data_IF_588965982012
#
_entry.id   IF_588965982012
#
_cell.length_a   1.000
_cell.length_b   1.000
_cell.length_c   1.000
_cell.angle_alpha   90.00
_cell.angle_beta   90.00
_cell.angle_gamma   90.00
#
_symmetry.space_group_name_H-M   'P 1'
#
loop_
_entity.id
_entity.type
_entity.pdbx_description
1 polymer ?
#
# COMPACT_ATOMS: atom_id res chain seq x y z
N UNK A 1 10.93 -30.93 -21.03
CA UNK A 1 12.19 -31.31 -20.16
C UNK A 1 12.86 -29.95 -20.03
N UNK A 2 12.99 -28.71 -19.25
CA UNK A 2 12.54 -28.10 -17.88
C UNK A 2 12.05 -26.90 -18.44
N UNK A 3 11.11 -26.58 -18.07
CA UNK A 3 10.79 -25.03 -18.49
C UNK A 3 10.53 -24.21 -16.67
N UNK A 4 11.44 -24.03 -16.82
CA UNK A 4 12.37 -24.20 -15.13
C UNK A 4 11.90 -22.27 -14.71
N UNK A 5 11.24 -21.48 -14.30
CA UNK A 5 11.25 -20.29 -13.88
C UNK A 5 11.66 -19.20 -14.50
N UNK A 6 11.08 -18.59 -15.24
CA UNK A 6 11.70 -17.30 -15.77
C UNK A 6 11.53 -16.13 -14.47
N UNK A 7 11.36 -17.07 -13.34
CA UNK A 7 10.70 -15.53 -12.47
C UNK A 7 11.54 -16.90 -11.08
N UNK A 8 12.39 -16.63 -11.14
CA UNK A 8 13.18 -16.61 -9.98
C UNK A 8 12.62 -15.91 -8.73
N UNK A 9 11.20 -16.40 -7.32
CA UNK A 9 11.45 -15.62 -6.83
C UNK A 9 12.98 -15.26 -6.03
N UNK A 10 12.91 -14.33 -5.40
CA UNK A 10 14.38 -13.30 -4.82
C UNK A 10 14.67 -14.69 -3.90
N UNK A 11 15.73 -15.55 -4.61
CA UNK A 11 16.37 -16.51 -3.94
C UNK A 11 16.55 -16.27 -2.06
N UNK A 12 16.42 -17.13 -1.67
CA UNK A 12 15.60 -17.27 -0.14
C UNK A 12 17.09 -16.64 0.00
N UNK A 13 18.37 -17.28 -0.08
CA UNK A 13 19.40 -17.25 -0.10
C UNK A 13 20.18 -15.87 0.00
N UNK A 14 19.14 -14.66 -0.69
CA UNK A 14 19.69 -13.40 -1.04
C UNK A 14 18.96 -12.65 0.15
N UNK A 15 18.08 -12.89 1.29
CA UNK A 15 17.59 -12.37 2.00
C UNK A 15 17.69 -12.77 3.24
N UNK A 16 17.97 -11.29 4.14
CA UNK A 16 18.37 -11.10 5.63
C UNK A 16 17.34 -12.02 6.25
N UNK A 17 17.46 -12.81 6.97
CA UNK A 17 16.96 -13.77 8.01
C UNK A 17 16.01 -12.89 8.94
N UNK A 18 16.93 -11.97 9.58
CA UNK A 18 16.66 -10.88 10.57
C UNK A 18 15.52 -9.60 10.22
N UNK A 19 15.72 -9.05 8.80
CA UNK A 19 15.06 -8.28 8.22
C UNK A 19 14.10 -8.24 7.27
N UNK A 20 14.28 -9.92 6.56
CA UNK A 20 13.32 -10.12 5.63
C UNK A 20 13.45 -9.15 4.45
N UNK A 21 15.07 -8.50 4.48
CA UNK A 21 14.86 -7.57 3.05
C UNK A 21 16.48 -8.11 2.64
N UNK A 22 16.23 -7.86 1.22
CA UNK A 22 17.58 -8.28 0.11
C UNK A 22 18.60 -7.84 1.09
N UNK A 23 20.09 -8.73 1.23
CA UNK A 23 21.24 -7.70 1.82
C UNK A 23 21.98 -6.67 0.59
N UNK A 24 22.23 -5.63 1.23
CA UNK A 24 23.14 -4.40 1.04
C UNK A 24 24.23 -4.73 1.74
N UNK A 25 24.28 -4.99 2.94
CA UNK A 25 25.71 -4.99 3.64
C UNK A 25 25.85 -6.26 4.36
N UNK A 26 25.99 -7.56 3.69
CA UNK A 26 25.99 -9.06 3.99
C UNK A 26 27.54 -9.37 4.92
N UNK A 27 26.93 -9.59 6.25
CA UNK A 27 27.90 -10.12 6.88
C UNK A 27 27.89 -11.75 7.69
N UNK A 28 28.36 -12.51 7.27
CA UNK A 28 28.78 -13.83 7.59
C UNK A 28 28.93 -14.66 9.31
N UNK A 29 28.46 -15.06 10.13
CA UNK A 29 28.54 -15.04 11.26
C UNK A 29 29.19 -16.34 11.49
N UNK A 30 30.33 -16.78 12.12
CA UNK A 30 31.17 -17.94 12.73
C UNK A 30 29.79 -19.37 12.67
N UNK A 31 28.87 -19.23 12.83
CA UNK A 31 27.70 -20.02 12.44
C UNK A 31 27.18 -20.55 11.09
N UNK A 32 28.17 -19.89 10.05
CA UNK A 32 27.89 -19.95 8.85
C UNK A 32 26.05 -19.04 7.99
N UNK A 33 25.50 -18.45 9.42
CA UNK A 33 24.80 -17.82 8.93
C UNK A 33 24.72 -16.45 8.19
N UNK A 34 24.36 -15.61 7.69
CA UNK A 34 24.17 -14.72 6.94
C UNK A 34 23.35 -13.36 7.15
N UNK A 35 23.58 -12.35 7.74
CA UNK A 35 22.80 -10.63 7.98
C UNK A 35 23.35 -10.11 7.38
N UNK A 36 22.13 -8.77 7.60
CA UNK A 36 22.17 -7.54 7.39
C UNK A 36 23.14 -6.87 8.30
N UNK A 37 24.41 -6.58 7.96
CA UNK A 37 25.35 -5.88 8.73
C UNK A 37 24.39 -4.99 10.31
N UNK A 38 23.61 -3.79 9.95
CA UNK A 38 23.12 -2.90 10.51
C UNK A 38 22.33 -3.54 11.65
N UNK A 39 21.42 -4.73 11.34
CA UNK A 39 20.46 -5.52 12.12
C UNK A 39 21.41 -6.59 12.83
N UNK A 40 22.39 -7.43 12.59
CA UNK A 40 23.33 -7.99 13.57
C UNK A 40 24.10 -7.05 14.30
N UNK A 41 24.24 -5.75 14.28
CA UNK A 41 24.85 -5.08 14.88
C UNK A 41 23.96 -4.74 16.28
N UNK A 42 22.93 -3.77 15.46
CA UNK A 42 21.99 -3.84 16.59
C UNK A 42 21.66 -5.38 17.20
N UNK A 43 21.81 -5.91 17.16
CA UNK A 43 21.57 -7.74 17.79
C UNK A 43 22.61 -7.73 18.88
N UNK A 44 23.59 -7.42 18.74
CA UNK A 44 24.85 -7.36 19.54
C UNK A 44 24.74 -6.44 20.37
N UNK A 45 24.50 -5.58 20.40
CA UNK A 45 24.47 -3.83 21.38
C UNK A 45 23.17 -3.73 22.03
N UNK A 46 22.21 -4.86 21.83
CA UNK A 46 21.14 -4.99 22.73
C UNK A 46 21.73 -6.17 24.05
N UNK A 47 22.71 -6.60 24.19
CA UNK A 47 23.53 -7.43 24.78
C UNK A 47 22.99 -9.09 24.40
N UNK A 48 22.76 -9.06 23.19
CA UNK A 48 22.30 -10.82 22.95
C UNK A 48 23.92 -11.48 21.86
N UNK A 49 24.21 -12.27 22.91
CA UNK A 49 25.30 -13.33 23.04
C UNK A 49 24.89 -14.48 22.06
N UNK A 50 23.85 -14.83 21.03
CA UNK A 50 23.57 -15.93 20.70
C UNK A 50 23.50 -15.77 19.00
N UNK A 51 23.64 -16.64 18.19
CA UNK A 51 23.18 -16.58 16.76
C UNK A 51 21.48 -16.54 16.75
N UNK A 52 20.86 -15.35 15.89
CA UNK A 52 19.41 -15.17 15.87
C UNK A 52 18.42 -16.33 15.54
N UNK A 53 19.60 -17.10 14.52
CA UNK A 53 18.64 -18.21 13.56
C UNK A 53 18.71 -19.61 14.18
N UNK A 54 20.21 -20.22 14.68
CA UNK A 54 20.34 -21.18 15.17
C UNK A 54 20.62 -21.06 16.82
N UNK A 55 20.41 -19.90 17.61
CA UNK A 55 20.58 -20.17 19.37
C UNK A 55 21.43 -20.26 19.75
N UNK A 56 22.82 -21.09 18.87
CA UNK A 56 24.30 -21.18 19.79
C UNK A 56 24.64 -19.88 20.15
N UNK A 57 25.42 -19.72 21.55
CA UNK A 57 26.10 -19.01 21.86
C UNK A 57 27.36 -18.35 20.73
N UNK A 58 27.91 -17.21 20.79
CA UNK A 58 28.74 -16.97 19.94
C UNK A 58 30.17 -16.66 20.67
N UNK A 59 31.04 -17.48 20.08
CA UNK A 59 32.48 -17.01 21.14
C UNK A 59 33.11 -15.73 20.31
N UNK A 60 32.75 -14.69 19.48
CA UNK A 60 32.97 -13.72 19.46
C UNK A 60 31.93 -12.19 18.99
N UNK A 61 31.79 -11.54 19.97
CA UNK A 61 30.37 -10.51 19.33
C UNK A 61 30.55 -9.27 19.01
N UNK A 62 31.76 -9.55 17.60
CA UNK A 62 32.48 -8.46 16.67
C UNK A 62 31.64 -8.63 15.51
N UNK A 63 31.01 -7.42 15.07
CA UNK A 63 30.57 -7.84 13.50
C UNK A 63 31.41 -7.84 12.60
N UNK A 64 31.68 -9.28 11.52
CA UNK A 64 31.97 -9.62 11.04
C UNK A 64 32.60 -8.28 9.54
N UNK A 65 33.44 -8.92 9.26
CA UNK A 65 33.77 -8.24 7.23
C UNK A 65 32.36 -8.32 6.36
N UNK A 66 32.34 -7.66 5.53
CA UNK A 66 31.23 -7.77 4.74
C UNK A 66 31.96 -9.16 3.65
N UNK A 67 30.82 -9.99 4.02
CA UNK A 67 30.64 -11.28 2.82
C UNK A 67 30.85 -10.49 1.17
N UNK A 68 31.72 -10.10 1.11
CA UNK A 68 32.11 -9.54 -0.73
C UNK A 68 31.39 -10.73 -1.92
N UNK A 69 31.50 -11.45 -1.60
CA UNK A 69 31.16 -12.72 -2.51
C UNK A 69 29.31 -12.99 -2.59
N UNK A 70 28.70 -13.11 -1.80
CA UNK A 70 27.52 -12.61 -1.34
C UNK A 70 26.77 -11.34 -2.25
N UNK A 71 27.75 -10.07 -1.59
CA UNK A 71 27.05 -8.95 -2.33
C UNK A 71 27.46 -8.67 -3.54
N UNK A 72 28.25 -9.22 -4.10
CA UNK A 72 28.57 -9.12 -5.65
C UNK A 72 27.26 -9.87 -6.12
N UNK A 73 27.32 -11.04 -5.81
CA UNK A 73 26.15 -12.47 -6.23
C UNK A 73 25.07 -11.01 -5.97
N UNK A 74 24.59 -10.81 -5.17
CA UNK A 74 23.42 -9.92 -5.47
C UNK A 74 23.48 -9.08 -5.70
N UNK A 75 24.24 -8.04 -5.63
CA UNK A 75 24.24 -6.67 -7.04
C UNK A 75 24.66 -6.91 -8.26
N UNK A 76 25.49 -8.49 -8.81
CA UNK A 76 24.49 -8.64 -9.97
C UNK A 76 23.40 -9.52 -10.41
N UNK A 77 23.04 -10.17 -9.80
CA UNK A 77 21.25 -10.09 -9.64
C UNK A 77 20.35 -9.42 -9.81
N UNK A 78 20.55 -8.47 -9.26
CA UNK A 78 20.06 -6.90 -8.65
C UNK A 78 20.11 -6.28 -10.23
N UNK A 79 21.76 -6.25 -10.56
CA UNK A 79 21.35 -5.31 -11.96
C UNK A 79 20.90 -6.15 -13.60
N UNK A 80 21.60 -7.55 -13.34
CA UNK A 80 20.55 -8.38 -14.27
C UNK A 80 19.16 -8.18 -14.34
N UNK A 81 18.32 -8.12 -13.34
CA UNK A 81 17.23 -8.20 -12.66
C UNK A 81 16.52 -6.22 -13.64
N UNK A 82 17.08 -5.35 -13.29
CA UNK A 82 16.84 -4.32 -13.82
C UNK A 82 16.91 -4.15 -15.87
N UNK A 83 18.18 -4.71 -16.22
CA UNK A 83 18.46 -4.67 -17.42
C UNK A 83 17.37 -5.45 -18.10
N UNK A 84 16.69 -6.74 -17.42
CA UNK A 84 15.30 -7.34 -18.00
C UNK A 84 14.17 -6.55 -17.87
N UNK A 85 13.89 -5.74 -17.08
CA UNK A 85 12.86 -4.81 -16.78
C UNK A 85 12.82 -3.38 -18.02
N UNK A 86 14.25 -3.44 -18.08
CA UNK A 86 14.40 -1.69 -19.16
C UNK A 86 14.51 -2.39 -20.56
N UNK A 87 14.96 -3.78 -20.85
CA UNK A 87 14.47 -5.04 -22.00
C UNK A 87 13.20 -4.57 -22.38
N UNK A 88 12.46 -4.97 -21.52
CA UNK A 88 10.98 -5.16 -21.42
C UNK A 88 10.13 -3.82 -21.87
N UNK A 89 10.55 -2.69 -21.03
CA UNK A 89 10.09 -1.22 -20.99
C UNK A 89 10.19 -1.15 -23.01
N UNK A 90 11.58 -1.08 -22.74
CA UNK A 90 12.25 -0.47 -24.54
C UNK A 90 11.58 -1.13 -25.48
N UNK A 91 11.02 -2.64 -25.25
CA UNK A 91 10.36 -3.42 -26.37
C UNK A 91 8.68 -3.22 -26.52
N UNK A 92 8.53 -2.48 -25.28
CA UNK A 92 6.72 -1.73 -25.38
C UNK A 92 6.67 -0.48 -25.87
N UNK A 93 8.11 0.46 -26.37
CA UNK A 93 8.39 1.27 -26.52
C UNK A 93 8.48 1.16 -28.52
N UNK A 94 7.77 0.21 -28.99
CA UNK A 94 7.86 0.15 -30.84
C UNK A 94 6.85 0.59 -31.50
N UNK A 95 6.64 1.33 -30.94
CA UNK A 95 5.65 2.82 -31.85
C UNK A 95 5.22 4.04 -31.80
N UNK A 96 6.38 4.92 -31.54
CA UNK A 96 6.82 6.24 -31.61
C UNK A 96 7.84 6.79 -31.36
N UNK A 97 8.29 7.74 -32.52
CA UNK A 97 10.04 7.91 -32.80
C UNK A 97 10.72 8.53 -31.77
N UNK A 98 11.99 8.47 -32.45
CA UNK A 98 13.46 8.97 -32.13
C UNK A 98 12.61 10.43 -30.90
N UNK A 99 13.31 10.75 -29.87
CA UNK A 99 13.80 11.97 -29.41
C UNK A 99 14.70 11.37 -27.77
N UNK A 100 16.06 11.31 -28.33
CA UNK A 100 17.07 11.25 -27.13
C UNK A 100 17.88 12.56 -26.26
N UNK A 101 17.45 12.81 -25.22
CA UNK A 101 18.38 13.77 -24.55
C UNK A 101 18.03 12.96 -23.27
N UNK A 102 19.48 13.17 -22.34
CA UNK A 102 20.31 12.14 -21.64
C UNK A 102 20.03 12.91 -20.30
N UNK A 103 19.99 12.34 -19.06
CA UNK A 103 19.91 11.76 -17.78
C UNK A 103 19.22 10.75 -17.51
N UNK A 104 19.83 9.28 -16.62
CA UNK A 104 19.83 8.37 -15.68
C UNK A 104 18.26 8.46 -15.57
N UNK A 105 18.45 9.56 -14.63
CA UNK A 105 17.18 10.19 -13.80
C UNK A 105 15.95 10.59 -14.97
N UNK A 106 15.96 11.01 -15.83
CA UNK A 106 15.03 11.40 -16.97
C UNK A 106 14.64 10.22 -17.67
N UNK A 107 15.60 9.42 -17.89
CA UNK A 107 15.22 8.35 -18.85
C UNK A 107 14.30 7.34 -18.01
N UNK A 108 14.77 7.09 -16.37
CA UNK A 108 14.11 6.19 -15.58
C UNK A 108 12.69 7.03 -15.30
N UNK A 109 12.26 8.08 -14.83
CA UNK A 109 10.88 8.97 -14.68
C UNK A 109 10.44 8.41 -16.32
N UNK A 110 11.18 8.53 -17.30
CA UNK A 110 10.29 8.31 -18.76
C UNK A 110 9.87 7.12 -19.07
N UNK A 111 11.08 5.63 -18.98
CA UNK A 111 10.26 4.46 -18.87
C UNK A 111 9.09 4.17 -17.66
N UNK A 112 9.07 4.70 -16.27
CA UNK A 112 7.78 4.79 -15.31
C UNK A 112 6.69 5.26 -15.97
N UNK A 113 6.78 6.53 -16.60
CA UNK A 113 5.47 7.31 -16.75
C UNK A 113 4.97 6.28 -18.50
N UNK A 114 5.75 5.63 -19.09
CA UNK A 114 5.17 4.82 -20.17
C UNK A 114 4.73 4.07 -19.70
N UNK A 115 5.35 3.06 -19.00
CA UNK A 115 4.54 1.64 -17.94
C UNK A 115 3.04 1.90 -17.70
N UNK A 116 2.98 3.24 -17.58
CA UNK A 116 1.52 4.25 -16.68
C UNK A 116 0.59 4.35 -18.07
N UNK A 117 1.05 4.93 -18.97
CA UNK A 117 0.32 6.14 -19.84
C UNK A 117 0.04 5.60 -21.08
N UNK A 118 1.19 4.79 -21.65
CA UNK A 118 0.86 4.47 -23.34
C UNK A 118 -0.23 3.55 -23.47
N UNK A 119 -1.08 2.84 -22.11
CA UNK A 119 -2.06 2.07 -22.46
C UNK A 119 -3.47 2.09 -22.10
N UNK A 120 -4.38 1.79 -22.61
CA UNK A 120 -5.92 1.51 -22.28
C UNK A 120 -5.60 1.02 -20.42
N UNK A 121 -7.09 0.92 -20.20
CA UNK A 121 -7.08 0.30 -18.83
C UNK A 121 -6.92 -1.33 -18.75
N UNK A 122 -6.59 -1.82 -19.53
CA UNK A 122 -7.18 -3.62 -19.78
C UNK A 122 -5.50 -3.66 -19.47
N UNK A 123 -4.99 -2.90 -20.74
CA UNK A 123 -3.54 -3.04 -20.33
C UNK A 123 -2.54 -2.51 -19.95
N UNK A 124 -2.77 -1.62 -19.27
CA UNK A 124 -2.26 -1.05 -18.09
C UNK A 124 -2.39 -2.16 -17.23
N UNK A 125 -3.32 -3.44 -16.40
CA UNK A 125 -3.45 -4.21 -15.41
C UNK A 125 -2.55 -5.55 -16.05
N UNK A 126 -2.64 -5.61 -17.56
CA UNK A 126 -1.58 -7.02 -17.99
C UNK A 126 -0.13 -6.61 -17.66
N UNK A 127 0.32 -5.24 -18.16
CA UNK A 127 1.69 -4.71 -17.79
C UNK A 127 1.55 -4.77 -16.68
N UNK A 128 0.95 -4.07 -15.45
CA UNK A 128 1.07 -4.55 -14.09
C UNK A 128 1.53 -5.94 -13.28
N UNK A 129 0.82 -6.66 -14.11
CA UNK A 129 1.37 -8.23 -13.97
C UNK A 129 2.12 -8.83 -14.46
N UNK A 130 2.86 -8.29 -15.15
CA UNK A 130 3.80 -8.63 -15.92
C UNK A 130 4.93 -8.45 -15.18
N UNK A 131 4.95 -6.60 -14.86
CA UNK A 131 5.79 -6.18 -14.24
C UNK A 131 6.04 -6.83 -12.30
N UNK A 132 4.72 -7.24 -12.05
CA UNK A 132 5.33 -8.16 -10.87
C UNK A 132 5.76 -9.55 -11.30
N UNK A 133 5.37 -10.02 -12.15
CA UNK A 133 6.35 -11.32 -12.50
C UNK A 133 7.88 -11.17 -12.24
N UNK A 134 8.21 -10.11 -13.32
CA UNK A 134 9.47 -9.91 -13.42
C UNK A 134 9.95 -8.91 -12.40
N UNK A 135 9.49 -9.46 -11.10
CA UNK A 135 9.87 -9.07 -9.85
C UNK A 135 10.01 -7.38 -9.64
N UNK A 136 9.59 -6.35 -10.37
CA UNK A 136 9.39 -5.05 -10.52
C UNK A 136 9.11 -4.45 -9.41
N UNK A 137 8.57 -5.42 -8.91
CA UNK A 137 7.77 -4.74 -7.55
C UNK A 137 9.03 -3.88 -6.50
N UNK A 138 10.20 -4.95 -6.02
CA UNK A 138 11.60 -4.43 -5.56
C UNK A 138 11.87 -3.13 -5.88
N UNK A 139 11.96 -3.16 -7.28
CA UNK A 139 12.48 -2.35 -7.85
C UNK A 139 11.63 -0.64 -8.03
N UNK A 140 10.35 -0.77 -7.82
CA UNK A 140 9.35 0.17 -7.44
C UNK A 140 10.05 0.51 -6.37
N UNK A 141 9.84 -0.37 -5.33
CA UNK A 141 10.11 -0.03 -3.65
C UNK A 141 11.52 1.03 -3.61
N UNK A 142 12.41 0.68 -4.29
CA UNK A 142 13.52 1.08 -4.13
C UNK A 142 14.03 2.71 -5.23
N UNK A 143 12.91 2.79 -6.20
CA UNK A 143 13.00 4.30 -6.69
C UNK A 143 12.27 5.17 -5.70
N UNK A 144 10.68 4.26 -4.81
CA UNK A 144 10.09 5.35 -3.97
C UNK A 144 10.86 5.88 -2.74
N UNK A 145 11.95 4.82 -2.55
CA UNK A 145 12.65 5.24 -1.36
C UNK A 145 13.79 6.44 -1.34
N UNK A 146 14.49 5.93 -2.89
CA UNK A 146 15.89 6.99 -3.29
C UNK A 146 15.73 7.78 -4.32
N UNK A 147 14.28 7.57 -5.56
CA UNK A 147 13.92 8.26 -6.44
C UNK A 147 13.95 10.14 -6.58
N UNK A 148 14.41 10.80 -6.90
CA UNK A 148 13.50 12.01 -7.10
C UNK A 148 12.00 11.89 -7.13
N UNK A 149 11.75 13.29 -6.70
CA UNK A 149 9.80 13.87 -6.91
C UNK A 149 9.16 13.14 -7.80
N UNK A 150 9.46 13.39 -9.06
CA UNK A 150 8.71 13.07 -10.01
C UNK A 150 8.83 11.39 -10.61
N UNK A 151 10.18 11.10 -10.05
CA UNK A 151 9.78 9.27 -9.52
C UNK A 151 8.95 8.59 -8.75
N UNK A 152 8.65 8.91 -7.89
CA UNK A 152 7.72 9.22 -6.67
C UNK A 152 6.60 9.37 -6.96
N UNK A 153 6.37 10.19 -7.71
CA UNK A 153 4.99 10.35 -8.09
C UNK A 153 4.53 9.22 -9.15
N UNK A 154 5.30 8.81 -10.10
CA UNK A 154 5.39 7.91 -10.86
C UNK A 154 4.88 6.22 -10.41
N UNK A 155 6.08 5.73 -9.55
CA UNK A 155 6.14 4.90 -9.03
C UNK A 155 4.64 4.58 -8.02
N UNK A 156 4.44 5.89 -7.41
CA UNK A 156 2.81 5.88 -6.18
C UNK A 156 2.10 5.52 -7.07
N UNK A 157 1.73 5.22 -8.57
CA UNK A 157 0.96 5.52 -9.25
C UNK A 157 0.80 3.86 -10.09
N UNK A 158 2.28 3.80 -10.00
CA UNK A 158 2.75 2.10 -10.68
C UNK A 158 2.07 0.95 -9.86
N UNK A 159 2.59 1.64 -8.29
CA UNK A 159 2.31 0.70 -7.06
C UNK A 159 1.03 0.30 -6.92
N UNK A 160 0.09 1.32 -6.91
CA UNK A 160 -1.17 1.11 -7.00
C UNK A 160 -2.02 0.55 -7.83
N UNK A 161 -1.46 0.87 -9.82
CA UNK A 161 -1.21 -0.50 -10.34
C UNK A 161 -1.32 -1.55 -10.27
N UNK A 162 -0.53 -2.25 -9.86
CA UNK A 162 0.30 -3.27 -9.21
C UNK A 162 -0.46 -3.74 -7.82
N UNK A 163 -1.39 -3.22 -7.26
CA UNK A 163 -2.22 -3.69 -6.65
C UNK A 163 -3.53 -4.74 -6.86
N UNK A 164 -4.15 -3.37 -8.03
CA UNK A 164 -5.17 -3.26 -8.94
C UNK A 164 -4.88 -4.67 -9.69
N UNK A 165 -3.76 -5.01 -10.31
CA UNK A 165 -3.33 -6.18 -11.07
C UNK A 165 -3.38 -7.77 -10.29
N UNK A 166 -2.89 -7.34 -8.92
CA UNK A 166 -2.50 -8.57 -8.01
C UNK A 166 -3.27 -8.07 -6.53
N UNK A 167 -3.99 -8.01 -6.14
CA UNK A 167 -4.19 -7.58 -4.60
C UNK A 167 -3.27 -8.42 -3.86
N UNK A 168 -2.53 -9.84 -3.98
CA UNK A 168 -1.46 -10.66 -3.38
C UNK A 168 -0.56 -9.22 -2.93
N UNK A 169 0.31 -8.54 -3.68
CA UNK A 169 1.22 -7.74 -3.61
C UNK A 169 1.39 -6.49 -2.29
N UNK A 170 -0.31 -6.07 -2.22
CA UNK A 170 -0.67 -5.35 -0.94
C UNK A 170 0.12 -5.40 0.08
N UNK A 171 0.31 -6.54 0.82
CA UNK A 171 0.82 -6.28 2.29
C UNK A 171 1.87 -6.32 2.31
N UNK A 172 2.65 -6.98 1.20
CA UNK A 172 4.05 -6.65 0.66
C UNK A 172 4.84 -5.29 0.49
N UNK A 173 3.69 -4.45 -0.07
CA UNK A 173 4.09 -2.91 -0.21
C UNK A 173 3.62 -2.31 0.68
N UNK A 174 2.91 -2.75 2.01
CA UNK A 174 2.19 -1.96 2.99
C UNK A 174 3.82 -1.98 3.80
N UNK A 175 4.12 -3.39 3.90
CA UNK A 175 5.45 -3.52 5.11
C UNK A 175 6.57 -2.94 4.70
N UNK A 176 7.20 -2.55 3.31
CA UNK A 176 8.36 -2.30 3.31
C UNK A 176 8.58 -0.70 2.71
N UNK A 177 7.56 -0.07 2.23
CA UNK A 177 6.73 0.88 1.82
C UNK A 177 7.40 2.34 2.67
N UNK A 178 8.57 2.94 2.70
CA UNK A 178 9.07 4.19 3.00
C UNK A 178 7.72 4.99 3.48
N UNK A 179 7.15 5.71 4.56
CA UNK A 179 6.18 5.94 5.08
C UNK A 179 6.27 7.35 4.70
N UNK A 180 7.94 8.00 4.77
CA UNK A 180 8.05 9.41 5.04
C UNK A 180 8.13 9.54 3.69
N UNK A 181 8.35 8.88 2.49
CA UNK A 181 8.16 9.57 1.13
C UNK A 181 7.04 9.18 0.66
N UNK A 182 5.87 8.56 1.41
CA UNK A 182 3.92 8.78 1.46
C UNK A 182 4.00 10.33 1.87
N UNK A 183 4.74 10.82 2.83
CA UNK A 183 3.85 11.77 3.59
C UNK A 183 4.93 13.33 2.33
N UNK A 184 6.36 12.92 2.04
CA UNK A 184 6.90 13.74 1.17
C UNK A 184 5.49 13.66 -0.35
N UNK A 185 4.88 13.25 -0.50
CA UNK A 185 4.54 13.24 -1.54
C UNK A 185 2.80 14.28 -1.39
N UNK A 186 2.19 14.04 0.07
CA UNK A 186 1.20 14.72 0.82
C UNK A 186 1.50 16.05 0.85
N UNK A 187 2.91 16.19 1.50
CA UNK A 187 3.29 17.49 1.28
C UNK A 187 3.71 18.37 0.22
N UNK A 188 3.83 17.27 -1.09
CA UNK A 188 3.90 17.99 -2.15
C UNK A 188 3.14 19.43 -2.64
N UNK A 189 3.76 20.12 -3.41
CA UNK A 189 2.68 21.43 -3.85
C UNK A 189 2.19 21.02 -5.71
N UNK A 190 2.71 20.23 -5.56
CA UNK A 190 2.08 19.45 -6.89
C UNK A 190 0.53 18.35 -6.49
N UNK A 191 -0.10 18.48 -7.54
CA UNK A 191 -1.46 18.12 -7.31
C UNK A 191 -1.66 16.58 -7.46
N UNK A 192 -1.12 15.99 -8.33
CA UNK A 192 -0.82 14.83 -8.96
C UNK A 192 0.38 13.88 -8.09
N UNK A 193 1.17 14.55 -7.33
CA UNK A 193 1.71 13.96 -5.55
C UNK A 193 0.86 13.84 -4.84
N UNK A 194 0.13 14.20 -4.59
CA UNK A 194 -0.74 14.31 -3.59
C UNK A 194 -2.14 13.41 -3.84
N UNK A 195 -2.83 13.57 -5.10
CA UNK A 195 -3.62 12.51 -5.81
C UNK A 195 -2.92 11.03 -5.46
N UNK A 196 -1.77 10.80 -6.70
CA UNK A 196 -1.50 9.17 -6.40
C UNK A 196 -0.94 9.11 -5.05
N UNK A 197 -0.29 9.47 -3.78
CA UNK A 197 -0.17 9.51 -2.56
C UNK A 197 -1.30 8.77 -1.88
N UNK A 198 -2.59 10.14 -2.34
CA UNK A 198 -3.78 9.53 -1.75
C UNK A 198 -4.56 7.90 -2.44
N UNK A 199 -4.32 7.55 -3.79
CA UNK A 199 -4.77 6.84 -4.08
C UNK A 199 -3.53 5.57 -3.40
N UNK A 200 -2.50 5.77 -3.50
CA UNK A 200 -1.62 4.15 -2.75
C UNK A 200 -2.25 4.15 -1.54
N UNK A 201 -2.25 5.29 -0.44
CA UNK A 201 -2.62 5.31 1.11
C UNK A 201 -4.04 4.53 1.15
N UNK A 202 -4.80 5.10 -0.22
CA UNK A 202 -6.35 4.13 0.49
C UNK A 202 -6.20 2.88 -0.30
N UNK A 203 -5.63 2.20 -0.78
CA UNK A 203 -5.00 0.68 -1.63
C UNK A 203 -4.41 -0.33 -0.20
N UNK A 204 -3.58 0.82 0.52
CA UNK A 204 -2.36 0.19 1.21
C UNK A 204 -3.53 0.27 3.06
N UNK A 205 -4.86 0.75 3.09
CA UNK A 205 -5.54 0.50 4.08
C UNK A 205 -6.49 -0.17 3.81
N UNK A 206 -6.72 -0.62 2.39
CA UNK A 206 -7.60 -1.82 2.55
C UNK A 206 -7.16 -3.45 2.81
N UNK A 207 -6.99 -3.85 4.22
CA UNK A 207 -6.62 -5.18 4.71
C UNK A 207 -7.38 -5.67 5.83
N UNK A 208 -7.52 -6.72 5.35
CA UNK A 208 -8.25 -7.92 6.23
C UNK A 208 -8.63 -7.54 7.63
N UNK A 209 -7.29 -6.90 8.24
CA UNK A 209 -6.89 -7.25 9.70
C UNK A 209 -7.11 -5.40 10.29
N UNK A 210 -7.85 -5.04 10.99
CA UNK A 210 -7.73 -3.72 11.32
C UNK A 210 -6.62 -3.27 12.32
N UNK A 211 -6.52 -4.14 12.96
CA UNK A 211 -5.22 -4.02 13.54
C UNK A 211 -3.56 -4.01 12.65
N UNK A 212 -3.58 -3.93 11.80
CA UNK A 212 -2.82 -3.88 10.60
C UNK A 212 -2.96 -2.67 9.86
N UNK A 213 -3.92 -2.05 9.20
CA UNK A 213 -4.44 -1.27 9.32
C UNK A 213 -4.07 0.30 10.56
N UNK A 214 -4.40 -0.24 11.49
CA UNK A 214 -4.24 0.48 13.21
C UNK A 214 -2.97 1.38 12.93
N UNK A 215 -1.74 -0.63 12.64
CA UNK A 215 -0.32 -0.44 13.09
C UNK A 215 0.18 0.40 11.33
N UNK A 216 -0.10 0.71 10.46
CA UNK A 216 0.42 1.07 9.45
C UNK A 216 0.44 2.90 9.58
N UNK A 217 -1.28 3.16 10.14
CA UNK A 217 -1.59 4.14 9.98
C UNK A 217 -0.71 5.51 11.23
N UNK A 218 -0.63 4.52 12.61
CA UNK A 218 0.05 5.06 13.33
C UNK A 218 1.66 5.19 13.18
N UNK A 219 2.49 4.61 12.56
CA UNK A 219 3.36 4.75 11.48
C UNK A 219 3.48 5.85 10.61
N UNK A 220 2.76 6.48 10.39
CA UNK A 220 2.27 7.53 9.52
C UNK A 220 2.48 9.01 10.39
N UNK A 221 1.75 8.60 10.82
CA UNK A 221 1.49 9.90 12.74
C UNK A 221 2.60 9.37 13.11
N UNK A 222 3.40 8.90 13.43
CA UNK A 222 4.83 9.05 14.23
C UNK A 222 6.25 9.87 13.74
N UNK A 223 5.77 9.25 12.03
CA UNK A 223 7.20 9.72 10.81
C UNK A 223 7.08 11.39 10.26
N UNK A 224 6.30 12.00 10.40
CA UNK A 224 5.92 13.48 10.35
C UNK A 224 6.27 14.45 11.25
N UNK A 225 7.06 15.34 10.79
CA UNK A 225 6.89 16.74 11.33
C UNK A 225 5.36 17.52 11.60
N UNK A 226 5.07 17.24 10.49
CA UNK A 226 3.21 17.89 10.31
C UNK A 226 2.45 16.84 10.52
N UNK A 227 1.39 17.44 11.01
CA UNK A 227 -0.02 16.85 11.54
C UNK A 227 -0.13 16.17 9.72
N UNK A 228 -0.22 14.84 9.64
CA UNK A 228 -0.78 14.08 8.28
C UNK A 228 -2.27 14.70 8.16
N UNK A 229 -2.51 15.05 9.02
CA UNK A 229 -4.07 15.06 9.05
C UNK A 229 -4.71 16.67 8.77
N UNK A 230 -3.76 17.16 9.05
CA UNK A 230 -3.93 18.78 8.75
C UNK A 230 -3.64 18.59 7.43
N UNK A 231 -2.84 18.10 6.93
CA UNK A 231 -2.00 18.11 5.42
C UNK A 231 -3.39 17.55 4.11
N UNK A 232 -4.07 16.58 4.41
CA UNK A 232 -5.14 15.95 4.17
C UNK A 232 -6.30 16.75 4.67
N UNK A 233 -6.43 17.59 5.37
CA UNK A 233 -7.58 18.52 5.61
C UNK A 233 -7.28 19.71 4.92
N UNK A 234 -6.19 20.16 4.34
CA UNK A 234 -5.70 21.06 3.54
C UNK A 234 -6.08 20.76 1.95
N UNK A 235 -5.45 19.62 1.92
CA UNK A 235 -5.96 19.02 0.47
C UNK A 235 -7.00 18.77 -0.07
N UNK A 236 -8.38 17.99 0.97
CA UNK A 236 -9.54 17.87 0.68
C UNK A 236 -10.36 19.19 0.09
N UNK A 237 -9.81 20.11 1.05
CA UNK A 237 -10.31 22.05 0.72
C UNK A 237 -10.32 22.35 -0.14
N UNK A 238 -8.98 21.69 -0.97
CA UNK A 238 -8.40 21.96 -2.90
C UNK A 238 -8.49 20.99 -3.74
N UNK A 239 -8.95 19.90 -3.37
CA UNK A 239 -8.77 18.94 -4.62
C UNK A 239 -10.28 18.85 -4.85
N UNK A 240 -10.13 18.37 -6.78
CA UNK A 240 -11.38 17.96 -7.52
C UNK A 240 -12.37 17.18 -6.45
N UNK A 241 -13.78 17.39 -7.10
CA UNK A 241 -14.76 16.89 -6.67
C UNK A 241 -14.61 15.02 -6.59
N UNK A 242 -13.90 15.15 -7.54
CA UNK A 242 -13.90 13.01 -7.58
C UNK A 242 -12.59 12.72 -6.86
N UNK A 243 -11.97 13.21 -5.99
CA UNK A 243 -10.83 12.86 -5.22
C UNK A 243 -11.45 12.90 -3.35
N UNK A 244 -12.32 14.10 -3.62
CA UNK A 244 -12.76 14.41 -2.59
C UNK A 244 -13.59 13.19 -1.55
N UNK A 245 -13.93 12.20 -1.59
CA UNK A 245 -14.25 10.72 -1.17
C UNK A 245 -13.12 9.78 -0.40
N UNK A 246 -12.11 9.92 -1.36
CA UNK A 246 -10.69 8.90 -0.91
C UNK A 246 -10.13 10.65 -0.12
N UNK A 247 -10.38 11.18 0.18
CA UNK A 247 -9.14 11.95 1.41
C UNK A 247 -9.83 12.16 2.46
N UNK A 248 -11.19 12.19 2.18
CA UNK A 248 -12.43 12.39 3.32
C UNK A 248 -11.94 11.05 4.37
N UNK A 249 -11.86 9.48 3.34
CA UNK A 249 -12.32 8.43 3.99
C UNK A 249 -10.56 8.23 4.90
N UNK A 250 -9.64 8.61 4.62
CA UNK A 250 -8.13 8.69 4.90
C UNK A 250 -8.06 9.45 6.58
N UNK A 251 -8.98 10.86 6.02
CA UNK A 251 -8.95 12.09 7.33
C UNK A 251 -9.47 11.16 8.27
N UNK A 252 -10.94 10.51 7.99
CA UNK A 252 -11.97 9.67 9.20
C UNK A 252 -10.68 8.11 9.79
N UNK A 253 -10.09 7.68 9.00
CA UNK A 253 -9.45 6.80 9.12
C UNK A 253 -8.33 6.91 10.63
N UNK A 254 -7.51 8.28 9.85
CA UNK A 254 -6.59 8.82 10.67
C UNK A 254 -7.26 9.13 12.11
N UNK A 255 -8.34 9.91 12.44
CA UNK A 255 -9.00 10.55 12.78
C UNK A 255 -9.22 10.02 14.29
N UNK A 256 -10.10 8.84 13.74
CA UNK A 256 -10.75 7.85 14.45
C UNK A 256 -9.96 6.90 15.07
N UNK A 257 -8.61 7.06 15.06
CA UNK A 257 -7.66 6.44 15.74
C UNK A 257 -7.06 7.18 16.79
N UNK A 258 -7.41 8.38 16.90
CA UNK A 258 -6.89 9.06 18.01
C UNK A 258 -7.94 8.97 19.21
N UNK A 259 -9.28 10.08 18.81
CA UNK A 259 -9.91 10.14 19.93
C UNK A 259 -11.35 10.08 19.46
N UNK A 260 -12.13 8.84 19.44
CA UNK A 260 -12.94 8.13 18.42
C UNK A 260 -14.77 9.35 19.15
N UNK A 261 -14.45 9.65 20.30
CA UNK A 261 -15.51 9.90 21.08
C UNK A 261 -15.61 11.59 21.58
N UNK A 262 -14.26 12.02 20.95
CA UNK A 262 -14.32 13.56 21.44
C UNK A 262 -14.64 14.45 19.99
N UNK A 263 -15.10 15.88 19.84
CA UNK A 263 -15.46 16.31 18.65
C UNK A 263 -14.18 16.82 17.93
N UNK A 264 -14.10 16.86 16.70
CA UNK A 264 -13.20 16.94 15.65
C UNK A 264 -13.23 17.59 14.61
N UNK A 265 -12.70 18.63 13.83
CA UNK A 265 -12.81 19.40 12.96
C UNK A 265 -12.44 18.85 11.71
N UNK A 266 -11.64 18.03 11.74
CA UNK A 266 -10.90 17.12 10.79
C UNK A 266 -12.26 15.36 10.43
N UNK A 267 -13.23 15.45 11.71
CA UNK A 267 -14.22 14.50 11.25
C UNK A 267 -15.47 15.11 10.80
N UNK A 268 -15.84 16.41 10.99
CA UNK A 268 -16.62 17.09 10.67
C UNK A 268 -16.34 17.30 8.90
N UNK A 269 -15.59 18.23 8.70
CA UNK A 269 -15.01 18.54 7.87
C UNK A 269 -14.92 17.13 6.36
N UNK A 270 -14.48 16.10 6.66
CA UNK A 270 -14.50 14.87 6.35
C UNK A 270 -16.20 14.34 6.24
N UNK A 271 -16.60 14.30 6.72
CA UNK A 271 -18.47 13.67 6.89
C UNK A 271 -19.13 14.47 5.72
N UNK A 272 -18.85 16.08 5.90
CA UNK A 272 -19.45 17.19 5.36
C UNK A 272 -19.03 16.53 3.83
N UNK A 273 -17.87 16.44 3.25
CA UNK A 273 -17.36 16.52 1.95
C UNK A 273 -17.61 14.36 1.51
N UNK A 274 -18.13 13.71 2.61
CA UNK A 274 -18.33 13.03 2.07
C UNK A 274 -19.84 13.08 1.39
N UNK A 275 -21.39 14.04 2.54
CA UNK A 275 -22.13 13.98 2.15
C UNK A 275 -22.21 14.55 0.96
N UNK A 276 -21.37 15.51 0.33
CA UNK A 276 -21.35 16.41 -0.61
C UNK A 276 -20.71 15.81 -2.14
N UNK A 277 -20.15 14.65 -2.08
CA UNK A 277 -20.12 13.85 -2.87
C UNK A 277 -20.93 12.88 -3.39
N UNK A 278 -21.72 12.34 -2.00
CA UNK A 278 -23.25 11.67 -2.58
C UNK A 278 -24.42 12.37 -3.25
N UNK A 279 -23.99 13.81 -2.62
CA UNK A 279 -25.17 14.14 -3.50
C UNK A 279 -24.77 14.92 -5.02
N UNK A 280 -23.58 14.97 -4.91
CA UNK A 280 -22.41 14.93 -6.75
C UNK A 280 -22.76 13.56 -7.08
N UNK A 281 -22.95 12.54 -6.61
CA UNK A 281 -22.56 11.44 -7.65
C UNK A 281 -23.84 11.02 -8.25
N UNK A 282 -25.07 11.92 -7.64
CA UNK A 282 -26.60 11.45 -8.40
C UNK A 282 -26.42 12.46 -9.85
N UNK A 283 -24.82 13.14 -10.22
CA UNK A 283 -25.21 13.73 -11.42
C UNK A 283 -23.47 13.18 -11.84
N UNK A 284 -22.47 12.87 -11.25
CA UNK A 284 -21.79 12.74 -11.88
C UNK A 284 -20.87 11.66 -11.98
N UNK A 285 -21.00 11.10 -12.67
CA UNK A 285 -20.12 9.23 -12.78
C UNK A 285 -18.87 9.01 -12.48
N UNK A 286 -18.70 9.67 -12.07
CA UNK A 286 -16.61 9.73 -11.98
C UNK A 286 -16.80 10.17 -10.10
N UNK A 287 -17.22 11.14 -9.50
CA UNK A 287 -17.43 10.91 -8.50
C UNK A 287 -18.61 10.04 -8.02
N UNK A 288 -19.30 9.20 -8.55
CA UNK A 288 -19.86 8.75 -7.93
C UNK A 288 -18.92 7.33 -8.15
N UNK A 289 -18.60 7.02 -9.24
CA UNK A 289 -17.57 5.40 -8.83
C UNK A 289 -16.79 5.71 -7.75
N UNK A 290 -15.76 6.60 -7.81
CA UNK A 290 -14.80 7.26 -5.78
C UNK A 290 -16.11 7.35 -5.01
N UNK A 291 -17.31 7.58 -4.60
CA UNK A 291 -17.95 7.44 -3.80
C UNK A 291 -18.74 6.30 -3.28
N UNK A 292 -19.14 5.35 -4.07
CA UNK A 292 -19.04 4.45 -3.81
C UNK A 292 -17.96 3.05 -3.42
N UNK A 293 -16.99 3.46 -4.04
CA UNK A 293 -15.41 2.88 -3.48
C UNK A 293 -15.64 3.07 -2.06
N UNK A 294 -15.15 4.53 -1.85
CA UNK A 294 -14.84 5.27 -0.48
C UNK A 294 -16.14 4.46 0.46
N UNK A 295 -16.94 4.54 0.28
CA UNK A 295 -17.81 3.97 1.35
C UNK A 295 -18.03 2.18 1.47
N UNK A 296 -17.65 1.47 0.53
CA UNK A 296 -17.06 0.06 0.76
C UNK A 296 -15.58 0.22 1.23
N UNK A 297 -14.86 0.62 1.45
CA UNK A 297 -13.81 0.99 2.16
C UNK A 297 -14.17 1.32 3.65
N UNK A 298 -14.94 2.29 3.75
CA UNK A 298 -15.22 2.81 5.22
C UNK A 298 -15.63 1.39 6.07
N UNK A 299 -16.87 0.69 5.27
CA UNK A 299 -17.36 -0.61 5.62
C UNK A 299 -16.02 -1.22 6.19
N UNK A 300 -14.93 -1.49 5.69
CA UNK A 300 -14.00 -2.49 6.60
C UNK A 300 -13.83 -3.59 6.56
N UNK A 301 -14.21 -4.45 5.78
CA UNK A 301 -14.85 -5.45 5.24
C UNK A 301 -13.49 -6.01 4.10
N UNK A 302 -12.51 -7.05 4.15
CA UNK A 302 -11.59 -6.76 3.48
C UNK A 302 -11.21 -8.40 3.16
N UNK A 303 -10.70 -9.36 2.00
CA UNK A 303 -10.31 -10.70 1.91
C UNK A 303 -9.79 -10.27 2.56
N UNK A 304 -8.51 -11.72 2.56
CA UNK A 304 -6.92 -12.02 2.95
C UNK A 304 -6.15 -11.18 1.46
N UNK A 305 -6.50 -11.38 0.51
CA UNK A 305 -6.03 -10.51 -0.27
C UNK A 305 -6.31 -8.58 -0.65
N UNK A 306 -6.90 -8.01 0.10
CA UNK A 306 -7.57 -6.78 0.55
C UNK A 306 -8.64 -6.57 -0.71
N UNK A 307 -9.48 -7.47 -1.47
CA UNK A 307 -10.35 -7.22 -1.85
C UNK A 307 -11.41 -6.57 -0.76
N UNK A 308 -12.62 -5.89 -1.39
CA UNK A 308 -13.73 -5.05 -0.87
C UNK A 308 -14.78 -6.36 -0.57
N UNK A 309 -15.19 -6.34 0.32
CA UNK A 309 -16.36 -7.55 0.98
C UNK A 309 -17.58 -6.91 1.44
N UNK A 310 -17.04 -5.52 1.77
CA UNK A 310 -18.55 -4.51 2.20
C UNK A 310 -19.47 -5.04 2.09
N UNK A 311 -20.22 -5.07 0.29
CA UNK A 311 -21.39 -5.61 -0.10
C UNK A 311 -21.65 -6.43 0.22
N UNK A 312 -20.76 -7.78 -0.28
CA UNK A 312 -21.49 -9.20 0.13
C UNK A 312 -21.99 -8.84 1.61
N UNK A 313 -20.37 -8.00 2.69
CA UNK A 313 -21.37 -8.65 4.19
C UNK A 313 -22.74 -7.87 4.27
N UNK A 314 -22.56 -6.76 3.93
CA UNK A 314 -24.40 -6.23 3.99
C UNK A 314 -25.67 -7.21 3.70
N UNK A 315 -25.05 -7.74 2.06
CA UNK A 315 -26.20 -8.43 1.55
C UNK A 315 -26.46 -9.90 2.52
N UNK A 316 -25.37 -10.04 3.24
CA UNK A 316 -25.35 -11.69 3.91
C UNK A 316 -26.39 -10.88 5.58
N UNK A 317 -25.91 -10.09 6.15
CA UNK A 317 -26.78 -9.39 7.02
C UNK A 317 -28.16 -9.16 6.75
N UNK A 318 -28.33 -8.65 5.74
CA UNK A 318 -29.76 -8.69 5.06
C UNK A 318 -30.35 -9.76 4.48
N UNK A 319 -30.47 -11.12 4.57
CA UNK A 319 -30.43 -12.29 4.77
C UNK A 319 -30.44 -12.97 3.19
N UNK A 320 -30.02 -12.07 2.23
CA UNK A 320 -29.15 -12.64 0.86
C UNK A 320 -28.34 -13.41 0.71
N UNK A 321 -28.55 -14.65 1.14
CA UNK A 321 -27.19 -15.67 0.83
C UNK A 321 -27.08 -16.19 -0.36
N UNK A 322 -26.85 -14.95 -1.33
CA UNK A 322 -26.47 -15.47 -2.78
C UNK A 322 -25.55 -16.45 -2.87
N UNK A 323 -25.38 -17.73 -2.84
CA UNK A 323 -24.46 -18.49 -3.15
C UNK A 323 -23.37 -18.45 -4.18
N UNK A 324 -22.44 -17.18 -4.43
CA UNK A 324 -21.92 -16.78 -5.27
C UNK A 324 -20.49 -17.35 -5.12
N UNK A 325 -19.63 -18.35 -6.12
CA UNK A 325 -18.83 -18.75 -5.53
C UNK A 325 -17.18 -17.56 -6.14
N UNK A 326 -16.93 -16.54 -5.24
CA UNK A 326 -16.07 -15.81 -4.60
C UNK A 326 -15.11 -16.35 -4.02
N UNK A 327 -13.94 -17.60 -5.08
CA UNK A 327 -13.19 -18.14 -4.19
C UNK A 327 -13.96 -19.29 -2.83
N UNK A 328 -14.77 -20.45 -3.17
CA UNK A 328 -14.41 -20.80 -2.03
C UNK A 328 -13.46 -21.27 -0.91
N UNK A 329 -12.32 -21.10 -1.47
CA UNK A 329 -11.47 -22.01 -0.79
C UNK A 329 -10.77 -20.44 0.32
N UNK A 330 -10.87 -19.52 0.13
CA UNK A 330 -10.73 -18.50 1.08
C UNK A 330 -11.63 -18.58 2.48
N UNK A 331 -13.14 -18.84 2.09
CA UNK A 331 -14.12 -18.44 3.22
C UNK A 331 -14.18 -19.67 4.08
N UNK A 332 -13.81 -21.23 3.49
CA UNK A 332 -14.10 -22.10 4.72
C UNK A 332 -12.71 -22.35 5.40
N UNK A 333 -11.71 -21.44 4.84
CA UNK A 333 -10.32 -21.44 5.97
C UNK A 333 -10.27 -20.27 6.60
N UNK A 334 -11.10 -19.40 6.04
CA UNK A 334 -11.01 -18.12 7.05
C UNK A 334 -12.21 -18.78 8.24
N UNK A 335 -13.21 -19.28 8.42
CA UNK A 335 -14.16 -19.93 9.38
C UNK A 335 -13.27 -20.53 10.63
N UNK A 336 -12.20 -20.92 10.48
CA UNK A 336 -11.34 -21.91 11.18
C UNK A 336 -9.63 -21.24 12.45
N UNK A 337 -9.80 -19.71 11.59
CA UNK A 337 -8.95 -18.61 12.77
C UNK A 337 -10.02 -17.28 13.19
N UNK A 338 -11.28 -17.85 13.94
CA UNK A 338 -11.91 -16.98 14.51
C UNK A 338 -10.50 -16.22 15.86
N UNK A 339 -10.23 -14.77 14.75
CA UNK A 339 -10.01 -14.03 16.38
C UNK A 339 -10.62 -13.32 16.98
N UNK A 340 -11.17 -13.33 18.15
CA UNK A 340 -12.43 -12.54 18.65
C UNK A 340 -11.80 -11.56 19.03
N UNK A 341 -10.24 -10.81 19.19
CA UNK A 341 -10.24 -9.75 19.26
C UNK A 341 -10.04 -8.84 17.72
N UNK A 342 -9.89 -9.94 16.87
CA UNK A 342 -9.86 -9.02 15.20
C UNK A 342 -11.73 -8.28 15.00
N UNK A 343 -12.05 -9.34 15.24
CA UNK A 343 -14.31 -9.14 15.19
C UNK A 343 -13.98 -7.89 16.22
N UNK A 344 -14.20 -8.15 17.61
CA UNK A 344 -13.69 -6.77 18.15
C UNK A 344 -13.42 -5.38 18.02
N UNK A 345 -12.86 -5.67 17.25
CA UNK A 345 -11.29 -4.84 16.49
C UNK A 345 -12.90 -3.84 15.60
N UNK A 346 -12.93 -5.13 14.74
CA UNK A 346 -14.25 -4.36 13.25
C UNK A 346 -15.36 -3.62 14.28
N UNK A 347 -16.23 -4.54 15.11
CA UNK A 347 -17.22 -3.84 15.55
C UNK A 347 -17.05 -2.53 16.29
N UNK A 348 -15.98 -2.26 17.22
CA UNK A 348 -15.68 -1.10 17.48
C UNK A 348 -15.56 0.17 16.93
N UNK A 349 -14.36 -0.16 15.94
CA UNK A 349 -14.18 0.37 14.25
C UNK A 349 -15.47 0.99 13.50
N UNK A 350 -16.93 0.09 13.63
CA UNK A 350 -18.22 0.65 13.15
C UNK A 350 -18.79 1.12 13.26
N UNK A 351 -18.90 1.08 15.36
CA UNK A 351 -19.32 1.57 16.10
C UNK A 351 -18.83 3.25 16.61
N UNK A 352 -17.49 3.15 16.08
CA UNK A 352 -17.13 4.93 16.34
C UNK A 352 -17.33 5.70 15.13
N UNK A 353 -17.19 4.88 13.74
CA UNK A 353 -17.60 5.09 12.56
C UNK A 353 -19.29 5.34 12.38
N UNK A 354 -20.17 5.06 12.98
CA UNK A 354 -21.63 5.07 12.53
C UNK A 354 -22.08 6.51 13.69
N UNK A 355 -21.50 6.56 14.97
CA UNK A 355 -21.75 7.47 16.07
C UNK A 355 -20.94 8.86 15.07
N UNK A 356 -19.72 8.70 14.54
CA UNK A 356 -19.20 9.94 13.45
C UNK A 356 -20.55 10.32 12.57
N UNK A 357 -20.38 9.57 11.67
CA UNK A 357 -21.88 9.18 10.52
C UNK A 357 -23.14 9.77 10.85
N UNK A 358 -23.34 9.53 12.46
CA UNK A 358 -25.21 10.15 12.37
C UNK A 358 -25.13 11.56 13.21
N UNK A 359 -23.89 11.56 13.93
CA UNK A 359 -23.79 13.47 14.36
C UNK A 359 -24.47 14.02 15.33
N UNK A 360 -24.61 15.01 15.77
CA UNK A 360 -25.14 15.13 17.08
C UNK A 360 -26.45 15.65 16.78
N UNK A 361 -27.20 15.41 15.68
CA UNK A 361 -28.36 15.76 15.49
C UNK A 361 -28.42 17.17 14.66
N UNK A 362 -27.55 17.96 14.17
CA UNK A 362 -27.95 18.94 13.53
C UNK A 362 -27.68 18.69 11.70
N UNK A 363 -26.97 17.76 11.02
CA UNK A 363 -26.55 17.19 9.97
C UNK A 363 -26.26 15.63 9.95
N UNK A 364 -27.11 14.79 10.06
CA UNK A 364 -27.01 13.30 9.82
C UNK A 364 -26.99 13.23 8.05
N UNK A 365 -25.67 12.22 7.84
CA UNK A 365 -25.85 11.40 6.51
C UNK A 365 -27.43 11.05 6.22
N UNK A 366 -27.86 9.93 7.04
CA UNK A 366 -28.99 9.23 6.83
C UNK A 366 -30.19 10.20 7.48
N UNK A 367 -30.16 11.76 7.58
CA UNK A 367 -31.31 12.41 7.96
C UNK A 367 -32.40 12.81 6.53
N UNK A 368 -31.34 13.25 5.97
CA UNK A 368 -31.97 13.91 4.23
C UNK A 368 -32.38 12.74 3.30
N UNK A 369 -30.91 11.75 3.28
CA UNK A 369 -30.47 11.56 2.20
C UNK A 369 -30.82 10.03 1.61
N UNK A 370 -31.99 9.48 2.39
CA UNK A 370 -32.53 7.67 1.98
C UNK A 370 -32.87 7.70 0.48
N UNK A 371 -32.85 8.81 -0.33
CA UNK A 371 -33.12 8.55 -1.43
C UNK A 371 -31.98 7.91 -2.31
N UNK A 372 -31.10 7.72 -1.85
CA UNK A 372 -29.82 7.69 -2.32
C UNK A 372 -29.27 6.02 -2.21
N UNK A 373 -29.70 5.41 -1.13
CA UNK A 373 -30.02 3.78 -1.02
C UNK A 373 -30.79 3.09 -2.03
N UNK A 374 -31.85 3.61 -3.06
CA UNK A 374 -32.84 3.31 -3.71
C UNK A 374 -32.06 2.50 -5.39
N UNK A 375 -31.03 2.07 -5.22
CA UNK A 375 -31.07 1.12 -6.56
C UNK A 375 -30.43 0.08 -6.48
#
# INVERSE_FOLDING_TARGET
MDEGSFFSSIPQDFICPLTGQLFEDPVTLQTGQTFERAAIREWFDQGNITCPVTGKVLECLAVPLTNFVLKRVVDSWKSEHHRHLLDYASQISGSSGEHRVNTKDESAVFILEQLLTAFSKEERITNAKHLLSLGGLQFLMQRFEFGNLEEKICVAALLSCCIEADAGCRNQIAINIKKQCLLDLLHSKQVKARANAVVLLTELICKNRRKNVMSFLSGLQSEGIVNTMHVLLVYLQSSPPEEKPLVAILLLHLDLLLEPRKYSIYREEAVDAITAALDGSLTDEKVQAKCCRALLILGGHFSTFGKVLTENWILKQAGYDDGFEADALDSEKEALLFDDDEERANEEWLRNLSASLLGNGRKAIFGDHFQVFRL
#
